data_IF_057687808187
#
_entry.id   IF_057687808187
#
_cell.length_a   1.000
_cell.length_b   1.000
_cell.length_c   1.000
_cell.angle_alpha   90.00
_cell.angle_beta   90.00
_cell.angle_gamma   90.00
#
_symmetry.space_group_name_H-M   'P 1'
#
loop_
_entity.id
_entity.type
_entity.pdbx_description
1 polymer ?
#
# COMPACT_ATOMS: atom_id res chain seq x y z
N UNK A 1 -7.93 8.60 -2.94
CA UNK A 1 -6.34 8.02 -2.89
C UNK A 1 -6.22 6.80 -3.01
N UNK A 2 -5.89 6.36 -3.93
CA UNK A 2 -5.36 4.57 -3.93
C UNK A 2 -4.03 4.43 -3.16
N UNK A 3 -3.78 3.96 -2.40
CA UNK A 3 -2.11 4.15 -1.91
C UNK A 3 -1.52 2.55 -2.03
N UNK A 4 -0.17 2.48 -3.06
CA UNK A 4 0.30 2.10 -3.76
C UNK A 4 1.40 1.04 -3.51
N UNK A 5 1.28 0.43 -2.12
CA UNK A 5 1.80 -0.68 -1.53
C UNK A 5 1.73 -1.82 -2.19
N UNK A 6 1.37 -1.83 -2.86
CA UNK A 6 0.87 -3.10 -3.15
C UNK A 6 -0.30 -4.08 -2.94
N UNK A 7 -0.95 -3.86 -1.87
CA UNK A 7 -2.14 -4.55 -1.05
C UNK A 7 -3.68 -4.79 -2.07
N UNK A 8 -3.58 -4.06 -2.76
CA UNK A 8 -4.52 -4.54 -3.70
C UNK A 8 -4.60 -5.79 -4.70
N UNK A 9 -3.47 -5.90 -5.28
CA UNK A 9 -2.95 -7.06 -5.82
C UNK A 9 -2.30 -8.17 -4.55
N UNK A 10 -2.69 -8.07 -3.25
CA UNK A 10 -1.89 -8.62 -2.48
C UNK A 10 -3.56 -9.49 -1.76
N UNK A 11 -4.39 -8.36 -1.98
CA UNK A 11 -6.08 -8.93 -1.20
C UNK A 11 -6.06 -10.15 -2.57
N UNK A 12 -6.01 -9.62 -3.88
CA UNK A 12 -6.61 -10.35 -5.12
C UNK A 12 -5.54 -12.05 -4.76
N UNK A 13 -4.75 -11.82 -4.19
CA UNK A 13 -4.13 -13.49 -3.90
C UNK A 13 -5.01 -14.14 -3.00
N UNK A 14 -5.33 -13.32 -1.74
CA UNK A 14 -6.07 -14.00 -0.40
C UNK A 14 -7.17 -13.75 -0.84
N UNK A 15 -7.82 -13.80 -1.80
CA UNK A 15 -9.42 -14.10 -2.51
C UNK A 15 -9.33 -15.41 -3.06
N UNK A 16 -8.16 -15.80 -3.64
CA UNK A 16 -7.89 -16.97 -4.21
C UNK A 16 -8.29 -18.48 -3.48
N UNK A 17 -7.88 -17.75 -2.12
CA UNK A 17 -7.83 -19.11 -1.31
C UNK A 17 -9.72 -19.29 -1.07
N UNK A 18 -9.99 -20.60 -1.41
CA UNK A 18 -11.53 -20.61 -0.96
C UNK A 18 -11.79 -20.52 0.82
N UNK A 19 -11.51 -20.53 1.65
CA UNK A 19 -11.57 -19.91 3.08
C UNK A 19 -11.21 -18.71 3.73
N UNK A 20 -11.16 -18.13 2.43
CA UNK A 20 -10.94 -16.15 2.75
C UNK A 20 -12.02 -15.42 2.18
N UNK A 21 -12.32 -14.16 2.68
CA UNK A 21 -13.11 -13.66 1.80
C UNK A 21 -12.49 -11.99 2.31
N UNK A 22 -11.51 -11.39 1.95
CA UNK A 22 -11.11 -10.31 2.22
C UNK A 22 -12.36 -8.78 1.12
N UNK A 23 -12.40 -8.06 1.84
CA UNK A 23 -13.98 -7.31 1.57
C UNK A 23 -13.29 -5.56 1.17
N UNK A 24 -12.53 -5.69 0.56
CA UNK A 24 -11.91 -4.57 -0.05
C UNK A 24 -11.64 -3.50 0.95
N UNK A 25 -11.51 -1.96 0.79
CA UNK A 25 -11.11 -1.20 1.33
C UNK A 25 -12.60 -0.48 1.86
N UNK A 26 -13.19 -1.36 2.90
CA UNK A 26 -14.61 -0.44 3.74
C UNK A 26 -14.33 0.92 4.24
N UNK A 27 -13.35 1.10 4.82
CA UNK A 27 -13.06 2.40 5.69
C UNK A 27 -12.80 3.45 4.26
N UNK A 28 -12.72 2.91 3.04
CA UNK A 28 -12.48 4.91 2.02
C UNK A 28 -13.36 5.79 2.30
N UNK A 29 -14.99 4.58 2.95
CA UNK A 29 -16.16 5.78 3.00
C UNK A 29 -16.24 6.72 4.36
N UNK A 30 -16.34 7.83 4.19
CA UNK A 30 -15.61 8.51 5.36
C UNK A 30 -16.76 8.41 7.05
N UNK A 31 -17.83 8.20 6.28
CA UNK A 31 -19.26 7.89 7.38
C UNK A 31 -19.02 6.78 8.16
N UNK A 32 -18.56 5.50 7.63
CA UNK A 32 -17.79 4.13 8.52
C UNK A 32 -16.75 4.34 9.77
N UNK A 33 -15.85 5.68 9.16
CA UNK A 33 -14.50 6.33 10.35
C UNK A 33 -14.87 7.44 11.04
N UNK A 34 -15.65 7.97 10.70
CA UNK A 34 -16.70 9.18 11.25
C UNK A 34 -16.03 9.19 12.53
N UNK A 35 -16.33 8.29 13.46
CA UNK A 35 -15.80 7.81 14.74
C UNK A 35 -15.61 6.40 15.52
N UNK A 36 -15.18 6.50 16.29
CA UNK A 36 -14.85 5.16 17.27
C UNK A 36 -15.67 4.17 16.95
N UNK A 37 -17.19 4.79 17.39
CA UNK A 37 -18.78 3.63 17.52
C UNK A 37 -18.88 3.56 15.95
N UNK A 38 -18.52 4.11 15.12
CA UNK A 38 -18.67 3.66 13.98
C UNK A 38 -18.41 2.73 13.41
N UNK A 39 -16.60 2.99 13.63
CA UNK A 39 -15.17 2.14 13.29
C UNK A 39 -16.13 0.23 13.76
N UNK A 40 -16.33 0.31 14.95
CA UNK A 40 -16.89 -0.51 15.69
C UNK A 40 -17.66 -1.39 15.30
N UNK A 41 -18.93 -0.60 14.85
CA UNK A 41 -19.94 -1.03 14.18
C UNK A 41 -19.97 -1.81 12.68
N UNK A 42 -18.93 -1.44 12.46
CA UNK A 42 -18.79 -1.70 11.32
C UNK A 42 -17.37 -2.86 11.22
N UNK A 43 -16.86 -2.88 12.09
CA UNK A 43 -15.92 -3.91 12.17
C UNK A 43 -16.96 -5.47 12.86
N UNK A 44 -18.12 -4.81 14.01
CA UNK A 44 -18.63 -5.98 14.23
C UNK A 44 -19.55 -6.49 13.29
N UNK A 45 -20.36 -5.67 12.25
CA UNK A 45 -20.70 -6.41 10.96
C UNK A 45 -20.11 -6.83 10.04
N UNK A 46 -18.88 -6.68 10.04
CA UNK A 46 -17.74 -7.77 9.08
C UNK A 46 -17.70 -8.89 9.90
N UNK A 47 -17.19 -9.06 11.16
CA UNK A 47 -16.98 -10.18 12.14
C UNK A 47 -17.87 -11.28 11.91
N UNK A 48 -19.20 -10.63 12.37
CA UNK A 48 -20.57 -11.56 12.22
C UNK A 48 -20.61 -11.76 11.24
N UNK A 49 -20.16 -11.74 10.09
CA UNK A 49 -20.53 -12.01 8.48
C UNK A 49 -21.87 -11.30 7.82
N UNK A 50 -21.91 -10.01 8.75
CA UNK A 50 -23.05 -9.53 8.02
C UNK A 50 -22.93 -8.74 6.81
N UNK A 51 -21.95 -8.81 6.20
CA UNK A 51 -21.21 -7.91 5.20
C UNK A 51 -21.11 -8.65 3.68
N UNK A 52 -22.45 -8.08 3.14
CA UNK A 52 -22.74 -8.78 1.89
C UNK A 52 -21.68 -7.75 1.06
N UNK A 53 -20.94 -8.31 0.03
CA UNK A 53 -20.16 -8.29 -1.01
C UNK A 53 -19.83 -8.98 -2.31
N UNK A 54 -19.64 -8.57 -3.29
CA UNK A 54 -18.85 -9.31 -4.01
C UNK A 54 -17.86 -10.36 -3.96
N UNK A 55 -16.75 -9.96 -2.80
CA UNK A 55 -16.35 -10.95 -2.52
C UNK A 55 -16.96 -11.77 -1.41
N UNK A 56 -18.23 -11.52 -1.06
CA UNK A 56 -18.34 -12.37 0.18
C UNK A 56 -18.64 -13.92 -0.70
N UNK A 57 -18.31 -14.91 0.16
CA UNK A 57 -18.93 -16.13 0.11
C UNK A 57 -19.55 -17.31 0.67
N UNK A 58 -20.52 -17.74 0.01
CA UNK A 58 -21.78 -18.19 0.58
C UNK A 58 -21.43 -19.41 1.08
N UNK A 59 -20.52 -19.90 1.47
CA UNK A 59 -19.91 -21.13 2.31
C UNK A 59 -18.95 -21.08 3.21
N UNK A 60 -18.75 -22.14 3.98
CA UNK A 60 -17.91 -22.28 5.14
C UNK A 60 -16.53 -21.34 4.72
N UNK A 61 -16.70 -20.04 5.17
CA UNK A 61 -15.24 -18.92 5.24
C UNK A 61 -14.55 -19.05 6.70
N UNK A 62 -13.03 -19.50 6.93
CA UNK A 62 -12.32 -19.80 8.26
C UNK A 62 -11.74 -17.94 8.17
N UNK A 63 -11.54 -17.29 7.31
CA UNK A 63 -10.97 -16.20 7.58
C UNK A 63 -11.71 -15.02 6.85
N UNK A 64 -12.17 -14.11 7.43
CA UNK A 64 -12.96 -12.72 6.80
C UNK A 64 -11.97 -11.37 6.88
N UNK A 65 -12.20 -10.70 6.34
CA UNK A 65 -10.88 -9.92 5.70
C UNK A 65 -11.38 -8.39 5.44
N UNK A 66 -10.19 -7.49 5.34
CA UNK A 66 -10.52 -6.00 5.02
C UNK A 66 -9.15 -5.60 5.12
N UNK A 67 -9.38 -4.19 3.76
CA UNK A 67 -7.63 -3.74 3.08
C UNK A 67 -8.02 -2.44 3.83
N UNK A 68 -6.98 -1.86 5.03
CA UNK A 68 -7.19 -0.84 5.48
C UNK A 68 -5.99 -0.02 5.65
N UNK A 69 -6.31 1.34 5.45
CA UNK A 69 -4.57 2.17 5.15
C UNK A 69 -4.74 2.73 6.34
N UNK A 70 -3.31 3.12 6.50
CA UNK A 70 -3.26 3.33 8.40
C UNK A 70 -3.59 5.15 8.30
N UNK A 71 -4.08 5.83 6.96
CA UNK A 71 -4.57 7.29 6.86
C UNK A 71 -6.01 6.96 6.91
N UNK A 72 -6.65 5.96 7.10
CA UNK A 72 -8.20 6.28 6.57
C UNK A 72 -8.78 5.78 8.33
N UNK A 73 -7.84 6.37 9.20
CA UNK A 73 -8.77 6.54 10.67
C UNK A 73 -8.51 5.01 12.21
N UNK A 74 -7.42 4.46 11.23
CA UNK A 74 -7.02 3.19 11.99
C UNK A 74 -5.77 3.93 13.16
N UNK A 75 -4.66 4.80 12.09
CA UNK A 75 -3.69 5.33 13.59
C UNK A 75 -4.34 6.63 14.33
N UNK A 76 -5.84 7.08 14.13
CA UNK A 76 -6.13 7.80 14.68
C UNK A 76 -6.97 7.36 16.11
N UNK A 77 -7.62 6.15 15.84
CA UNK A 77 -8.27 5.61 17.21
C UNK A 77 -7.63 4.10 17.28
N UNK A 78 -5.97 3.83 17.42
CA UNK A 78 -5.28 2.76 17.64
C UNK A 78 -5.48 2.60 18.70
N UNK A 79 -5.22 2.97 19.79
CA UNK A 79 -5.58 2.01 21.21
C UNK A 79 -7.32 1.28 21.22
N UNK A 80 -7.94 1.85 20.63
CA UNK A 80 -9.63 1.20 21.03
C UNK A 80 -9.67 0.23 19.81
N UNK A 81 -9.05 0.29 18.95
CA UNK A 81 -8.76 -0.73 17.75
C UNK A 81 -8.02 -2.16 18.15
N UNK A 82 -6.80 -1.36 18.77
CA UNK A 82 -5.88 -2.55 19.24
C UNK A 82 -6.63 -3.91 20.43
N UNK A 83 -7.89 -2.69 21.21
CA UNK A 83 -8.30 -3.59 22.03
C UNK A 83 -9.17 -4.54 21.89
N UNK A 84 -10.10 -3.87 20.26
CA UNK A 84 -10.98 -4.79 19.74
C UNK A 84 -10.34 -5.75 19.19
N UNK A 85 -9.13 -5.78 18.67
CA UNK A 85 -8.57 -7.09 17.96
C UNK A 85 -8.10 -7.91 18.80
N UNK A 86 -7.35 -7.61 20.14
CA UNK A 86 -7.22 -8.08 20.84
C UNK A 86 -8.24 -9.12 21.77
N UNK A 87 -9.38 -7.94 22.02
CA UNK A 87 -10.68 -9.37 22.26
C UNK A 87 -11.39 -10.33 21.88
N UNK A 88 -11.35 -9.84 20.24
CA UNK A 88 -11.80 -10.43 19.15
C UNK A 88 -11.03 -11.38 18.79
N UNK A 89 -9.66 -11.81 19.03
CA UNK A 89 -8.71 -12.63 18.26
C UNK A 89 -8.39 -12.27 17.06
N UNK A 90 -8.62 -11.30 16.44
CA UNK A 90 -8.84 -10.72 15.12
C UNK A 90 -6.96 -10.07 15.13
N UNK A 91 -6.30 -10.72 13.38
CA UNK A 91 -4.99 -10.68 13.06
C UNK A 91 -4.65 -9.66 12.33
N UNK A 92 -3.48 -9.42 11.85
CA UNK A 92 -3.20 -8.09 11.28
C UNK A 92 -1.77 -8.76 9.87
N UNK A 93 -1.89 -8.43 8.89
CA UNK A 93 -0.84 -8.70 8.09
C UNK A 93 -0.14 -7.06 7.41
N UNK A 94 0.84 -6.47 8.19
CA UNK A 94 1.14 -5.32 7.55
C UNK A 94 2.31 -5.38 6.23
N UNK A 95 1.48 -5.09 4.99
CA UNK A 95 2.00 -5.06 4.24
C UNK A 95 2.81 -3.47 3.44
N UNK A 96 4.09 -3.46 3.96
CA UNK A 96 4.81 -2.33 3.57
C UNK A 96 5.61 -2.39 2.32
N UNK A 97 6.19 -1.27 1.82
CA UNK A 97 6.96 -1.45 0.45
C UNK A 97 8.23 -0.32 1.10
N UNK A 98 9.29 -1.10 0.61
CA UNK A 98 10.92 -0.61 0.94
C UNK A 98 11.39 0.62 0.06
N UNK A 99 10.40 0.08 -1.08
CA UNK A 99 10.98 1.62 -1.99
C UNK A 99 9.61 1.99 -2.15
N UNK A 100 10.41 3.41 -1.42
CA UNK A 100 9.28 4.34 -1.06
C UNK A 100 9.36 5.37 -2.32
N UNK A 101 10.81 5.51 -3.07
CA UNK A 101 10.49 6.26 -4.27
C UNK A 101 9.54 5.82 -5.38
N UNK A 102 9.57 4.72 -5.71
CA UNK A 102 9.01 3.80 -6.53
C UNK A 102 7.90 3.78 -6.34
N UNK A 103 7.24 3.60 -5.09
CA UNK A 103 5.75 3.89 -4.81
C UNK A 103 5.75 5.33 -4.79
N UNK A 104 6.51 6.12 -4.89
CA UNK A 104 5.69 7.32 -4.84
C UNK A 104 5.60 8.12 -6.71
N UNK A 105 6.50 7.60 -7.05
CA UNK A 105 6.25 7.14 -8.82
C UNK A 105 4.99 6.98 -9.14
N UNK A 106 4.53 5.82 -8.94
CA UNK A 106 3.32 5.22 -8.85
C UNK A 106 1.91 5.51 -8.71
N UNK A 107 2.54 6.40 -7.45
CA UNK A 107 1.18 7.25 -6.79
C UNK A 107 1.01 8.35 -8.13
N UNK A 108 2.06 9.53 -8.51
CA UNK A 108 1.82 10.40 -9.39
C UNK A 108 1.42 9.44 -10.74
N UNK A 109 1.90 8.87 -11.04
CA UNK A 109 1.45 7.72 -12.48
C UNK A 109 0.25 7.56 -12.45
N UNK A 110 -0.43 7.15 -11.29
CA UNK A 110 -2.04 6.58 -11.03
C UNK A 110 -2.82 7.96 -10.88
N UNK A 111 -2.47 9.05 -10.59
CA UNK A 111 -2.96 10.41 -10.24
C UNK A 111 -3.19 10.95 -11.46
N UNK A 112 -2.21 11.02 -12.48
CA UNK A 112 -2.29 11.28 -13.44
C UNK A 112 -3.28 10.30 -14.56
N UNK A 113 -3.43 9.16 -14.36
CA UNK A 113 -4.13 8.32 -15.06
C UNK A 113 -5.76 8.32 -14.71
N UNK A 114 -6.03 9.21 -13.48
CA UNK A 114 -7.09 9.48 -13.23
C UNK A 114 -7.64 10.88 -13.90
N UNK A 115 -6.74 11.70 -14.30
CA UNK A 115 -7.08 12.84 -14.94
C UNK A 115 -7.85 12.54 -16.31
N UNK A 116 -6.30 11.93 -16.87
CA UNK A 116 -6.11 11.74 -18.60
C UNK A 116 -6.93 10.53 -18.76
N UNK A 117 -7.71 9.43 -18.22
CA UNK A 117 -7.74 8.68 -18.32
C UNK A 117 -7.35 7.51 -19.60
N UNK A 118 -6.03 7.51 -19.47
CA UNK A 118 -5.40 7.31 -20.65
C UNK A 118 -5.83 5.69 -21.44
N UNK A 119 -6.68 4.92 -21.09
CA UNK A 119 -6.91 3.52 -20.63
C UNK A 119 -8.55 3.80 -21.42
N UNK A 120 -8.59 3.93 -23.10
CA UNK A 120 -10.06 4.36 -23.60
C UNK A 120 -10.81 5.42 -22.51
N UNK A 121 -10.51 6.49 -22.17
CA UNK A 121 -11.59 6.91 -21.44
C UNK A 121 -11.79 6.69 -20.19
N UNK A 122 -11.15 5.29 -19.29
CA UNK A 122 -11.20 5.00 -18.33
C UNK A 122 -10.19 4.72 -17.45
N UNK A 123 -10.30 5.49 -16.30
CA UNK A 123 -9.02 5.02 -15.02
C UNK A 123 -9.10 3.90 -14.40
N UNK A 124 -7.52 3.32 -14.56
CA UNK A 124 -7.65 1.90 -14.11
C UNK A 124 -6.07 1.73 -12.76
N UNK A 125 -6.72 1.41 -11.80
CA UNK A 125 -5.60 1.62 -10.66
C UNK A 125 -4.76 0.03 -10.72
N UNK A 126 -5.23 -0.52 -11.49
CA UNK A 126 -4.78 -1.99 -11.68
C UNK A 126 -5.33 -2.44 -12.93
N UNK A 127 -4.72 -3.25 -14.00
CA UNK A 127 -4.32 -4.12 -15.07
C UNK A 127 -4.05 -5.54 -15.61
N UNK A 128 -5.01 -6.23 -16.37
CA UNK A 128 -4.52 -7.51 -16.33
C UNK A 128 -3.87 -7.98 -17.60
N UNK A 129 -3.86 -7.15 -18.71
CA UNK A 129 -3.16 -6.83 -20.17
C UNK A 129 -1.66 -5.96 -19.58
N UNK A 130 -0.38 -6.89 -20.47
CA UNK A 130 0.78 -6.08 -20.32
C UNK A 130 0.47 -4.67 -21.27
N UNK A 131 -0.11 -4.70 -22.38
CA UNK A 131 -0.13 -3.79 -23.30
C UNK A 131 -0.84 -2.65 -22.81
N UNK A 132 -1.68 -2.54 -21.32
CA UNK A 132 -2.26 -1.58 -20.75
C UNK A 132 -1.46 -1.52 -19.52
N UNK A 133 -0.90 -2.04 -19.07
CA UNK A 133 0.41 -1.47 -18.40
C UNK A 133 1.56 -1.08 -18.70
N UNK A 134 1.79 -1.31 -20.17
CA UNK A 134 2.95 -0.30 -20.74
C UNK A 134 2.34 1.08 -20.91
N UNK A 135 1.21 1.43 -21.46
CA UNK A 135 0.85 2.49 -21.57
C UNK A 135 0.72 3.25 -20.32
N UNK A 136 0.00 3.11 -19.38
CA UNK A 136 0.22 3.26 -17.87
C UNK A 136 1.58 3.42 -17.52
N UNK A 137 2.27 2.88 -18.23
CA UNK A 137 3.94 3.29 -17.64
C UNK A 137 4.54 4.42 -18.57
N UNK A 138 4.05 4.36 -19.58
CA UNK A 138 4.75 5.80 -20.76
C UNK A 138 5.05 7.27 -19.82
N UNK A 139 3.59 7.05 -18.86
CA UNK A 139 3.92 8.66 -18.02
C UNK A 139 5.24 8.61 -17.36
N UNK A 140 5.87 9.28 -17.15
CA UNK A 140 6.95 9.63 -16.68
C UNK A 140 6.76 11.10 -16.03
N UNK A 141 6.44 11.34 -14.48
CA UNK A 141 6.41 12.14 -13.08
C UNK A 141 7.67 13.01 -13.45
N UNK A 142 7.28 14.50 -13.32
CA UNK A 142 8.27 15.33 -12.46
C UNK A 142 8.36 15.41 -11.26
N UNK A 143 9.54 15.14 -10.80
CA UNK A 143 9.04 14.94 -9.11
C UNK A 143 9.81 16.30 -8.55
N UNK A 144 8.95 17.01 -7.58
CA UNK A 144 9.99 17.90 -6.63
C UNK A 144 10.32 17.24 -5.41
N UNK A 145 11.66 17.42 -5.55
CA UNK A 145 12.52 17.14 -4.44
C UNK A 145 11.44 17.57 -3.14
N UNK A 146 11.52 18.52 -3.02
CA UNK A 146 11.01 18.78 -1.31
C UNK A 146 9.50 17.70 -1.13
N UNK A 147 9.03 17.81 -1.73
CA UNK A 147 7.65 16.97 -2.17
C UNK A 147 8.00 16.04 -1.47
N UNK A 148 8.98 15.30 -2.41
CA UNK A 148 9.40 13.66 -2.02
C UNK A 148 9.97 13.55 -0.91
N UNK A 149 11.09 14.79 -0.19
CA UNK A 149 11.90 14.16 0.90
C UNK A 149 10.69 14.24 1.96
N UNK A 150 9.36 15.38 2.44
CA UNK A 150 8.71 14.91 3.39
C UNK A 150 7.35 13.93 3.01
N UNK A 151 7.29 13.72 2.02
CA UNK A 151 6.36 12.56 1.54
C UNK A 151 7.13 11.07 1.96
N UNK A 152 8.36 11.12 1.84
CA UNK A 152 9.45 9.46 2.40
C UNK A 152 9.23 9.71 3.85
N UNK A 153 9.99 10.66 4.79
CA UNK A 153 10.09 10.75 5.93
C UNK A 153 8.49 10.31 6.93
N UNK A 154 7.67 11.26 6.24
CA UNK A 154 6.31 10.91 6.79
C UNK A 154 5.88 9.24 6.78
N UNK A 155 5.86 8.44 5.53
CA UNK A 155 5.82 7.39 5.04
C UNK A 155 6.10 6.18 6.24
N UNK A 156 7.62 6.79 5.96
CA UNK A 156 8.22 5.82 6.96
C UNK A 156 8.09 5.89 8.55
N UNK A 157 7.50 7.33 8.98
CA UNK A 157 7.40 7.36 10.52
C UNK A 157 5.72 6.73 10.52
N UNK A 158 4.97 6.97 9.88
CA UNK A 158 3.58 6.14 10.22
C UNK A 158 3.50 4.59 9.94
N UNK A 159 4.43 4.33 9.42
CA UNK A 159 4.61 2.94 9.01
C UNK A 159 5.15 2.26 10.50
N UNK A 160 6.37 3.33 10.95
CA UNK A 160 7.23 2.85 12.20
C UNK A 160 6.24 2.89 13.68
N UNK A 161 5.74 4.06 13.35
CA UNK A 161 4.15 4.27 14.14
C UNK A 161 3.30 3.09 14.31
N UNK A 162 2.89 2.76 13.36
CA UNK A 162 1.78 1.38 13.59
C UNK A 162 2.85 0.19 13.77
N UNK A 163 3.26 -0.32 13.47
CA UNK A 163 4.45 -1.33 14.29
C UNK A 163 4.50 -1.13 15.51
N UNK A 164 4.86 0.00 16.46
CA UNK A 164 4.94 0.23 17.28
C UNK A 164 3.34 0.22 18.19
N UNK A 165 2.75 0.79 17.37
CA UNK A 165 1.46 0.92 18.54
C UNK A 165 0.20 -0.39 18.61
N UNK A 166 0.46 -1.46 17.25
CA UNK A 166 0.12 -2.26 16.98
C UNK A 166 0.74 -3.46 17.38
N UNK A 167 1.89 -3.64 17.94
CA UNK A 167 3.07 -4.54 18.93
C UNK A 167 2.21 -5.52 19.37
N UNK A 168 1.07 -5.26 20.13
CA UNK A 168 0.63 -6.10 20.87
C UNK A 168 -0.45 -7.04 20.25
N UNK A 169 -1.12 -6.56 19.11
CA UNK A 169 -1.99 -7.36 18.17
C UNK A 169 -1.12 -8.48 17.48
N UNK A 170 -1.69 -10.19 17.23
CA UNK A 170 -1.21 -10.71 16.71
C UNK A 170 -0.92 -9.89 15.02
N UNK A 171 0.14 -9.96 14.74
CA UNK A 171 0.52 -9.47 13.62
C UNK A 171 1.98 -10.65 12.79
N UNK A 172 2.09 -10.31 11.31
CA UNK A 172 2.96 -10.41 10.66
C UNK A 172 2.98 -9.40 9.88
N UNK A 173 4.89 -9.19 9.72
CA UNK A 173 5.31 -7.80 8.80
C UNK A 173 5.87 -8.53 7.46
N UNK A 174 4.94 -8.00 6.51
CA UNK A 174 5.65 -8.16 5.27
C UNK A 174 6.10 -6.99 4.19
N UNK A 175 6.98 -7.43 3.50
CA UNK A 175 7.45 -6.26 2.54
C UNK A 175 7.19 -6.76 0.87
N UNK A 176 6.49 -6.02 0.25
CA UNK A 176 5.92 -6.05 -1.00
C UNK A 176 7.18 -6.75 -2.05
N UNK A 177 8.21 -6.17 -1.99
CA UNK A 177 9.88 -6.74 -2.50
C UNK A 177 9.97 -7.89 -2.27
N UNK A 178 9.70 -8.53 -1.05
CA UNK A 178 9.92 -10.01 -0.84
C UNK A 178 8.88 -10.99 -0.80
N UNK A 179 7.57 -10.52 -1.00
CA UNK A 179 6.51 -11.30 -1.43
C UNK A 179 6.18 -11.57 -3.07
N UNK A 180 6.46 -10.50 -3.70
CA UNK A 180 6.87 -10.33 -5.34
C UNK A 180 8.14 -11.14 -5.59
N UNK A 181 8.98 -11.07 -5.02
CA UNK A 181 10.25 -11.86 -5.25
C UNK A 181 10.52 -13.22 -4.80
N UNK A 182 9.70 -13.91 -3.78
CA UNK A 182 9.90 -14.89 -2.87
C UNK A 182 8.65 -15.30 -2.79
N UNK A 183 7.93 -16.75 -3.68
CA UNK A 183 6.89 -16.62 -3.17
C UNK A 183 6.27 -17.44 -1.87
N UNK A 184 7.48 -18.36 -1.15
CA UNK A 184 7.21 -18.88 0.03
C UNK A 184 7.21 -17.73 0.73
N UNK A 185 6.86 -16.59 0.84
CA UNK A 185 6.41 -15.41 1.55
C UNK A 185 4.80 -16.12 2.06
N UNK A 186 4.01 -15.93 1.08
CA UNK A 186 2.40 -16.07 0.52
C UNK A 186 2.22 -17.57 1.03
N UNK A 187 3.44 -18.55 1.15
CA UNK A 187 3.05 -20.10 2.17
C UNK A 187 3.46 -19.36 4.02
N UNK A 188 4.00 -18.29 4.44
CA UNK A 188 4.57 -17.85 6.07
C UNK A 188 2.97 -17.07 6.16
N UNK A 189 2.46 -16.57 5.11
CA UNK A 189 0.82 -16.09 5.33
C UNK A 189 -0.06 -17.28 5.59
N UNK A 190 -0.12 -18.14 4.74
CA UNK A 190 -1.07 -19.54 4.51
C UNK A 190 -1.08 -19.90 6.05
N UNK A 191 0.25 -20.19 6.52
CA UNK A 191 0.63 -20.56 8.21
C UNK A 191 0.13 -19.45 9.01
N UNK A 192 0.59 -18.20 8.92
CA UNK A 192 0.20 -17.65 10.20
C UNK A 192 -1.65 -17.35 10.40
N UNK A 193 -2.02 -17.37 9.42
CA UNK A 193 -3.73 -17.44 9.41
C UNK A 193 -4.20 -18.53 9.63
N UNK A 194 -3.15 -20.24 9.46
CA UNK A 194 -3.51 -20.98 9.95
C UNK A 194 -4.67 -21.97 8.79
N UNK A 195 -4.39 -21.38 7.52
CA UNK A 195 -5.03 -22.06 6.26
C UNK A 195 -4.20 -23.40 6.04
N UNK A 196 -5.08 -24.13 5.16
CA UNK A 196 -4.50 -24.83 4.69
C UNK A 196 -3.64 -24.55 3.09
N UNK A 197 -2.03 -24.97 2.70
CA UNK A 197 -1.32 -24.30 1.72
C UNK A 197 -1.85 -24.94 0.60
N UNK A 198 -2.22 -23.56 -0.10
CA UNK A 198 -2.22 -24.01 -2.00
C UNK A 198 -1.53 -22.60 -2.29
N UNK A 199 -1.40 -22.92 -3.26
CA UNK A 199 -0.86 -21.98 -4.46
C UNK A 199 -1.76 -20.64 -4.77
N UNK A 200 -1.96 -19.81 -4.10
CA UNK A 200 -1.92 -17.85 -4.44
C UNK A 200 -1.70 -18.00 -5.61
N UNK A 201 -2.29 -17.43 -6.57
CA UNK A 201 -2.34 -16.66 -7.97
C UNK A 201 -2.92 -15.13 -8.21
N UNK A 202 -2.41 -14.10 -9.08
CA UNK A 202 -3.37 -12.84 -9.28
C UNK A 202 -3.19 -12.68 -10.88
N UNK A 203 -4.34 -12.17 -11.68
CA UNK A 203 -3.85 -11.74 -12.39
C UNK A 203 -3.70 -10.57 -13.02
N UNK A 204 -3.54 -9.81 -11.56
CA UNK A 204 -2.73 -8.17 -12.03
C UNK A 204 -1.39 -8.28 -12.48
N UNK A 205 -1.26 -7.14 -13.58
CA UNK A 205 -0.08 -6.81 -13.79
C UNK A 205 1.00 -5.75 -13.23
N UNK A 206 2.21 -6.00 -13.00
CA UNK A 206 3.08 -4.89 -12.04
C UNK A 206 3.66 -3.96 -13.34
N UNK A 207 2.67 -2.51 -13.24
CA UNK A 207 2.46 -1.66 -14.52
C UNK A 207 4.05 -1.03 -14.50
N UNK A 208 4.88 -0.27 -12.93
CA UNK A 208 6.26 0.08 -13.40
C UNK A 208 7.02 -1.44 -13.27
N UNK A 209 7.84 -1.43 -14.02
CA UNK A 209 8.87 -2.98 -14.56
C UNK A 209 9.98 -2.16 -14.91
N UNK A 210 10.27 -1.42 -15.36
CA UNK A 210 11.52 -0.22 -15.96
C UNK A 210 12.35 -0.23 -14.61
N UNK A 211 13.66 -0.29 -14.22
CA UNK A 211 14.57 0.67 -13.85
C UNK A 211 13.57 2.00 -12.99
N UNK A 212 13.72 2.16 -11.45
CA UNK A 212 12.94 3.31 -11.30
C UNK A 212 13.71 4.39 -11.88
N UNK A 213 14.82 4.88 -12.21
CA UNK A 213 15.44 6.17 -12.75
C UNK A 213 14.86 6.05 -13.84
N UNK A 214 14.38 5.31 -15.15
CA UNK A 214 13.52 5.55 -16.63
C UNK A 214 12.06 5.48 -16.15
N UNK A 215 11.84 5.86 -14.84
CA UNK A 215 10.47 5.83 -14.25
C UNK A 215 9.99 7.58 -14.36
N UNK A 216 10.95 8.73 -14.33
CA UNK A 216 10.26 9.92 -13.93
C UNK A 216 11.45 10.59 -14.67
N UNK A 217 11.08 12.06 -14.74
CA UNK A 217 12.22 12.67 -15.27
C UNK A 217 13.12 14.19 -13.96
N UNK A 218 13.62 13.73 -13.44
CA UNK A 218 14.07 14.61 -12.70
C UNK A 218 14.27 16.18 -12.83
N UNK A 219 14.38 16.70 -11.93
CA UNK A 219 14.72 18.61 -12.55
C UNK A 219 15.82 18.75 -12.31
N UNK A 220 16.99 17.99 -11.61
CA UNK A 220 18.13 17.88 -11.18
C UNK A 220 18.98 16.62 -11.06
N UNK A 221 19.78 15.90 -11.73
CA UNK A 221 20.39 14.53 -11.36
C UNK A 221 21.49 14.74 -10.32
N UNK A 222 22.17 16.07 -9.47
CA UNK A 222 23.14 16.18 -8.64
C UNK A 222 22.16 15.89 -7.81
N UNK A 223 20.88 15.83 -7.19
CA UNK A 223 19.90 15.59 -5.75
C UNK A 223 19.61 14.36 -5.65
N UNK A 224 20.04 13.22 -6.76
CA UNK A 224 19.25 11.96 -6.38
C UNK A 224 20.89 11.35 -5.37
N UNK A 225 21.84 11.84 -5.86
CA UNK A 225 22.88 11.22 -5.25
C UNK A 225 23.07 11.48 -3.36
N UNK A 226 22.60 12.85 -3.26
CA UNK A 226 22.66 13.82 -2.31
C UNK A 226 21.43 12.71 -1.31
N UNK A 227 20.05 13.07 -1.73
CA UNK A 227 18.85 11.97 -1.56
C UNK A 227 19.70 10.42 -0.72
N UNK A 228 19.73 10.10 -1.66
CA UNK A 228 20.13 8.71 -1.39
C UNK A 228 20.95 7.98 -0.44
N UNK A 229 22.02 9.27 -0.27
CA UNK A 229 22.85 9.27 0.79
C UNK A 229 22.49 10.15 2.12
N UNK A 230 21.49 11.24 2.26
CA UNK A 230 20.36 11.35 3.35
C UNK A 230 19.57 10.41 4.35
N UNK A 231 19.29 9.43 2.84
CA UNK A 231 18.02 8.87 3.42
C UNK A 231 18.49 7.15 4.22
N UNK A 232 19.38 6.62 3.54
CA UNK A 232 19.72 5.43 3.59
C UNK A 232 21.12 5.08 4.55
N UNK A 233 21.63 6.29 4.84
CA UNK A 233 23.36 5.80 5.05
C UNK A 233 24.03 4.90 4.69
N UNK A 234 24.03 4.62 3.52
CA UNK A 234 24.42 3.35 2.93
C UNK A 234 24.86 3.70 1.38
N UNK A 235 26.49 3.55 1.17
CA UNK A 235 26.95 4.42 -0.16
C UNK A 235 26.91 3.08 -1.18
N UNK A 236 26.52 1.97 -0.68
CA UNK A 236 26.67 0.66 -1.98
C UNK A 236 26.37 0.16 -3.17
N UNK A 237 25.40 0.97 -3.58
CA UNK A 237 24.53 1.30 -4.71
C UNK A 237 25.27 2.52 -5.26
N UNK A 238 25.43 3.46 -4.74
CA UNK A 238 25.74 4.61 -5.47
C UNK A 238 26.97 4.48 -6.73
N UNK A 239 26.62 3.72 -7.85
CA UNK A 239 27.27 3.37 -8.96
C UNK A 239 27.42 4.42 -10.16
N UNK A 240 26.87 5.60 -9.78
CA UNK A 240 26.85 6.85 -11.19
C UNK A 240 27.65 7.63 -10.58
N UNK A 241 29.15 7.38 -11.25
CA UNK A 241 30.31 8.11 -10.90
C UNK A 241 30.95 8.39 -12.33
N UNK A 242 31.62 9.80 -12.42
CA UNK A 242 32.42 9.97 -13.32
C UNK A 242 31.24 10.91 -14.78
N UNK A 243 31.65 11.82 -15.26
CA UNK A 243 32.51 13.58 -14.87
C UNK A 243 31.86 14.23 -15.14
N UNK A 244 32.15 15.60 -15.19
CA UNK A 244 32.04 16.74 -14.30
C UNK A 244 31.34 17.68 -15.10
N UNK A 245 30.79 18.27 -14.15
CA UNK A 245 30.06 19.77 -14.70
C UNK A 245 29.37 20.51 -13.35
N UNK A 246 30.59 21.04 -12.44
CA UNK A 246 31.06 21.91 -11.15
C UNK A 246 30.74 23.33 -12.56
N UNK A 247 29.59 23.76 -12.20
CA UNK A 247 29.64 25.52 -12.22
C UNK A 247 28.26 26.27 -12.54
N UNK A 248 27.76 26.88 -12.08
CA UNK A 248 26.94 28.06 -12.02
C UNK A 248 25.74 27.50 -12.31
N UNK A 249 24.76 28.07 -11.34
CA UNK A 249 24.02 29.30 -10.96
C UNK A 249 22.96 29.51 -10.09
N UNK A 250 23.18 30.55 -9.24
CA UNK A 250 22.51 31.09 -8.50
C UNK A 250 21.07 32.10 -9.21
N UNK A 251 20.17 31.99 -8.94
CA UNK A 251 19.60 33.06 -8.38
C UNK A 251 17.77 32.90 -8.08
N UNK A 252 16.96 33.20 -7.45
CA UNK A 252 15.86 34.01 -6.81
C UNK A 252 14.59 33.43 -6.57
N UNK A 253 13.58 33.02 -5.84
CA UNK A 253 12.50 32.50 -5.43
C UNK A 253 11.50 33.42 -6.37
N UNK A 254 10.36 32.71 -6.99
CA UNK A 254 9.37 33.14 -7.71
C UNK A 254 8.27 32.57 -6.95
N UNK A 255 7.07 33.32 -5.96
CA UNK A 255 6.08 32.97 -5.15
C UNK A 255 5.18 32.16 -6.24
N UNK A 256 4.45 30.87 -5.75
CA UNK A 256 3.82 30.50 -6.04
C UNK A 256 2.57 30.03 -4.84
N UNK A 257 1.38 30.84 -5.00
CA UNK A 257 0.25 30.53 -4.29
C UNK A 257 -0.53 29.52 -5.32
N UNK A 258 -1.01 28.27 -4.73
CA UNK A 258 -1.85 27.69 -4.90
C UNK A 258 -2.47 26.31 -4.47
N UNK A 259 -3.27 26.01 -3.86
CA UNK A 259 -3.56 24.57 -3.26
C UNK A 259 -3.96 23.56 -4.09
N UNK A 260 -3.35 22.29 -3.72
CA UNK A 260 -4.19 21.10 -3.64
C UNK A 260 -3.47 19.99 -2.39
N UNK A 261 -5.05 19.25 -2.31
CA UNK A 261 -4.88 18.82 -1.14
C UNK A 261 -3.63 17.47 -1.22
N UNK A 262 -2.78 17.89 -0.08
CA UNK A 262 -2.15 16.52 0.67
C UNK A 262 -3.03 16.06 0.93
N UNK A 263 -3.73 14.70 0.56
CA UNK A 263 -4.22 13.52 0.68
C UNK A 263 -3.14 12.84 1.58
N UNK A 264 -2.79 12.42 2.11
CA UNK A 264 -1.67 11.68 2.96
C UNK A 264 -1.37 10.05 2.02
N UNK A 265 -0.49 9.80 1.90
CA UNK A 265 -0.32 8.39 1.11
C UNK A 265 1.17 7.64 2.06
N UNK A 266 -0.09 6.91 3.24
CA UNK A 266 0.88 6.20 3.84
C UNK A 266 0.81 4.73 3.34
N UNK A 267 1.67 3.85 4.07
CA UNK A 267 1.76 2.14 3.72
C UNK A 267 0.08 1.79 4.22
N UNK A 268 -0.09 0.44 4.29
CA UNK A 268 -1.50 -0.37 4.37
C UNK A 268 -1.32 -1.35 5.95
N UNK A 269 -2.20 -1.32 6.12
CA UNK A 269 -2.04 -2.94 7.08
C UNK A 269 -3.74 -3.67 5.97
N UNK A 270 -3.27 -4.61 5.95
CA UNK A 270 -4.58 -5.55 5.76
C UNK A 270 -4.94 -6.50 6.90
N UNK A 271 -6.22 -6.03 7.86
CA UNK A 271 -6.50 -6.30 8.63
C UNK A 271 -7.67 -7.91 7.85
N UNK A 272 -6.91 -9.17 8.96
CA UNK A 272 -7.69 -10.34 8.67
C UNK A 272 -8.32 -10.48 9.86
N UNK A 273 -9.79 -10.57 9.87
CA UNK A 273 -10.60 -11.75 11.20
C UNK A 273 -10.66 -12.45 11.05
N UNK A 274 -9.87 -13.59 11.59
CA UNK A 274 -10.43 -15.20 11.46
C UNK A 274 -11.31 -15.68 12.57
N UNK A 275 -12.78 -15.53 11.79
CA UNK A 275 -13.60 -17.04 12.65
C UNK A 275 -13.78 -18.05 11.59
N UNK A 276 -13.43 -18.98 12.31
CA UNK A 276 -13.57 -20.69 11.88
C UNK A 276 -15.17 -20.57 11.93
N UNK A 277 -15.90 -20.55 10.62
CA UNK A 277 -17.24 -20.76 10.75
C UNK A 277 -17.62 -22.13 10.32
N UNK A 278 -16.60 -23.38 9.74
CA UNK A 278 -17.00 -24.35 9.96
C UNK A 278 -16.16 -25.62 10.48
N UNK A 279 -15.88 -26.09 10.75
CA UNK A 279 -15.43 -27.30 11.50
C UNK A 279 -15.56 -27.51 13.24
N UNK A 280 -16.21 -28.94 13.39
CA UNK A 280 -16.13 -29.23 14.80
C UNK A 280 -15.36 -29.23 15.83
N UNK A 281 -16.29 -29.03 17.00
CA UNK A 281 -15.11 -28.92 18.07
C UNK A 281 -13.51 -29.26 18.02
#
# INVERSE_FOLDING_TARGET
>A
MLLRSGSGWFETLLNRHENISSNGEIFSVKERRSNITSIMKTLDKLYNLDWFSSAAKNECTAAVGLKWMLNQGLMKHHQEIVEYFNRRGVSAIFLLRRNLLQRFVSILANDHDRNTKQLNGRHKAHVHHRGEADVLAEYKPTIITKSLIAELKRSDKLAADALVNFKTILNIVLYYEDVVSNRSKLTDVLDFLKLPKIKLSSRHVKIHTKRVLLQFDLMKCHVLVLLYIEVTDSLRDATCFLAPFFLAQKRKPIGAKRNASAEMLAATAMIIIIRRICGRP
#
